data_IF_746967244859
#
_entry.id   IF_746967244859
#
_cell.length_a   1.000
_cell.length_b   1.000
_cell.length_c   1.000
_cell.angle_alpha   90.00
_cell.angle_beta   90.00
_cell.angle_gamma   90.00
#
_symmetry.space_group_name_H-M   'P 1'
#
loop_
_entity.id
_entity.type
_entity.pdbx_description
1 polymer ?
#
# COMPACT_ATOMS: atom_id res chain seq x y z
N UNK A 1 -16.61 -4.21 -5.79
CA UNK A 1 -14.77 -3.99 -5.77
C UNK A 1 -14.75 -4.48 -4.47
N UNK A 2 -13.46 -5.46 -4.36
CA UNK A 2 -13.32 -6.73 -2.98
C UNK A 2 -11.66 -6.30 -2.77
N UNK A 3 -11.52 -6.24 -1.94
CA UNK A 3 -9.83 -5.87 -1.23
C UNK A 3 -9.70 -6.93 -0.39
N UNK A 4 -8.29 -7.49 -0.61
CA UNK A 4 -7.26 -8.46 0.80
C UNK A 4 -5.87 -7.44 0.53
N UNK A 5 -5.82 -7.85 2.32
CA UNK A 5 -4.31 -7.18 3.02
C UNK A 5 -3.95 -8.82 2.09
N UNK A 6 -2.65 -9.05 1.45
CA UNK A 6 -2.52 -9.83 1.02
C UNK A 6 -1.33 -10.90 1.71
N UNK A 7 -1.07 -9.76 2.60
CA UNK A 7 0.60 -10.15 3.33
C UNK A 7 0.41 -9.50 4.73
N UNK A 8 1.16 -9.62 5.80
CA UNK A 8 1.14 -8.93 6.81
C UNK A 8 1.61 -7.60 7.02
N UNK A 9 2.30 -7.16 5.58
CA UNK A 9 3.04 -5.58 5.25
C UNK A 9 2.50 -4.92 4.33
N UNK A 10 2.58 -5.01 2.88
CA UNK A 10 2.25 -3.83 2.36
C UNK A 10 1.82 -4.54 0.90
N UNK A 11 1.58 -5.72 0.49
CA UNK A 11 0.59 -5.84 -0.43
C UNK A 11 -0.31 -6.29 -0.55
N UNK A 12 -1.19 -5.75 -1.61
CA UNK A 12 -2.79 -5.50 -1.76
C UNK A 12 -2.67 -5.80 -2.71
N UNK A 13 -4.18 -6.31 -2.73
CA UNK A 13 -5.11 -7.17 -3.88
C UNK A 13 -5.87 -6.55 -3.69
N UNK A 14 -6.61 -5.68 -5.21
CA UNK A 14 -7.79 -5.08 -5.44
C UNK A 14 -8.41 -5.65 -6.87
N UNK A 15 -9.52 -6.47 -6.57
CA UNK A 15 -10.68 -7.02 -7.66
C UNK A 15 -11.59 -6.15 -7.20
N UNK A 16 -12.19 -6.23 -8.82
CA UNK A 16 -13.51 -6.05 -9.79
C UNK A 16 -13.39 -7.04 -10.91
N UNK A 17 -14.80 -6.99 -11.36
CA UNK A 17 -15.09 -7.96 -12.57
C UNK A 17 -14.38 -8.78 -12.78
N UNK A 18 -13.95 -9.61 -12.36
CA UNK A 18 -12.95 -10.90 -12.47
C UNK A 18 -11.41 -10.40 -12.61
N UNK A 19 -11.09 -9.21 -12.83
CA UNK A 19 -9.75 -8.65 -13.22
C UNK A 19 -9.36 -7.94 -11.74
N UNK A 20 -7.94 -7.96 -11.70
CA UNK A 20 -7.36 -7.51 -10.61
C UNK A 20 -6.00 -6.64 -10.64
N UNK A 21 -5.57 -5.76 -9.63
CA UNK A 21 -4.48 -4.58 -9.39
C UNK A 21 -3.89 -5.12 -7.98
N UNK A 22 -2.66 -5.63 -8.46
CA UNK A 22 -1.65 -5.91 -7.28
C UNK A 22 -0.77 -4.49 -7.29
N UNK A 23 -0.44 -4.21 -5.72
CA UNK A 23 -0.11 -3.30 -5.46
C UNK A 23 1.34 -3.66 -4.66
N UNK A 24 2.14 -3.25 -4.66
CA UNK A 24 4.00 -3.59 -4.10
C UNK A 24 4.12 -4.89 -3.65
N UNK A 25 4.14 -5.90 -4.71
CA UNK A 25 4.17 -7.68 -4.56
C UNK A 25 5.26 -7.62 -4.37
N UNK A 26 4.70 -8.34 -2.60
CA UNK A 26 6.21 -8.53 -2.16
C UNK A 26 5.90 -10.35 -1.64
N UNK A 27 5.86 -11.01 -2.76
CA UNK A 27 5.40 -12.75 -2.95
C UNK A 27 6.61 -13.45 -2.29
N UNK A 28 8.02 -13.19 -2.07
CA UNK A 28 8.58 -13.87 -0.75
C UNK A 28 8.76 -13.46 0.49
N UNK A 29 9.09 -14.64 1.43
CA UNK A 29 9.16 -14.43 2.85
C UNK A 29 10.33 -13.16 3.55
N UNK A 30 11.37 -13.41 2.34
CA UNK A 30 12.77 -12.47 2.49
C UNK A 30 12.89 -11.72 1.95
N UNK A 31 12.87 -10.17 2.51
CA UNK A 31 13.36 -9.03 1.68
C UNK A 31 15.06 -9.12 2.01
N UNK A 32 15.72 -9.36 1.29
CA UNK A 32 17.18 -9.04 1.41
C UNK A 32 17.51 -8.23 0.18
N UNK A 33 17.58 -7.03 0.48
CA UNK A 33 18.17 -6.22 -0.95
C UNK A 33 19.95 -6.23 -0.77
N UNK A 34 20.32 -6.68 -2.38
CA UNK A 34 21.72 -6.86 -2.64
C UNK A 34 22.81 -6.29 -1.55
N UNK A 35 22.35 -5.31 -1.15
CA UNK A 35 23.19 -4.17 0.08
C UNK A 35 22.31 -4.19 1.03
N UNK A 36 22.18 -5.58 2.14
CA UNK A 36 21.50 -5.93 3.24
C UNK A 36 22.07 -5.57 4.45
N UNK A 37 23.29 -4.66 4.01
CA UNK A 37 23.84 -3.78 5.44
C UNK A 37 23.02 -2.80 6.20
N UNK A 38 22.34 -2.09 5.55
CA UNK A 38 21.37 -1.08 5.68
C UNK A 38 20.02 -1.73 6.68
N UNK A 39 19.16 -2.39 5.49
CA UNK A 39 17.94 -3.09 6.26
C UNK A 39 17.37 -4.50 5.35
N UNK A 40 16.88 -5.14 6.42
CA UNK A 40 16.67 -6.74 6.10
C UNK A 40 15.65 -6.54 6.76
N UNK A 41 14.25 -7.21 6.37
CA UNK A 41 13.14 -7.49 6.63
C UNK A 41 12.70 -8.81 6.47
N UNK A 42 11.63 -9.85 7.23
CA UNK A 42 11.85 -10.96 6.96
C UNK A 42 10.14 -11.03 7.59
N UNK A 43 9.22 -11.79 6.28
CA UNK A 43 7.81 -12.07 6.72
C UNK A 43 7.84 -13.02 7.32
N UNK A 44 6.48 -13.13 8.81
CA UNK A 44 6.18 -14.16 9.62
C UNK A 44 5.54 -15.25 9.03
N UNK A 45 4.81 -14.68 7.63
CA UNK A 45 3.61 -15.81 6.91
C UNK A 45 3.99 -15.77 5.50
N UNK A 46 3.38 -16.14 4.85
CA UNK A 46 3.51 -16.45 3.34
C UNK A 46 2.54 -15.61 2.70
N UNK A 47 2.42 -14.57 1.47
CA UNK A 47 1.44 -14.42 0.79
C UNK A 47 0.13 -15.29 0.93
N UNK A 48 -0.97 -14.12 1.15
CA UNK A 48 -2.67 -14.73 1.66
C UNK A 48 -3.37 -14.83 0.52
N UNK A 49 -3.04 -14.25 -0.82
CA UNK A 49 -3.52 -14.74 -1.82
C UNK A 49 -3.65 -15.85 -2.47
N UNK A 50 -4.22 -16.69 -3.79
CA UNK A 50 -4.09 -17.93 -4.36
C UNK A 50 -3.82 -17.85 -5.31
N UNK A 51 -3.02 -18.89 -5.93
CA UNK A 51 -2.62 -18.79 -7.21
C UNK A 51 -3.78 -18.53 -7.98
N UNK A 52 -5.21 -18.68 -7.86
CA UNK A 52 -6.07 -18.26 -9.12
C UNK A 52 -6.44 -16.94 -8.78
N UNK A 53 -6.13 -16.17 -7.85
CA UNK A 53 -6.22 -14.90 -7.49
C UNK A 53 -5.34 -13.78 -8.48
N UNK A 54 -3.73 -14.69 -8.22
CA UNK A 54 -2.96 -14.25 -9.14
C UNK A 54 -3.04 -14.20 -10.58
N UNK A 55 -3.75 -15.10 -10.96
CA UNK A 55 -3.56 -15.41 -12.22
C UNK A 55 -5.06 -14.41 -12.64
N UNK A 56 -5.93 -13.97 -12.02
CA UNK A 56 -7.05 -12.64 -12.26
C UNK A 56 -5.83 -11.01 -12.35
N UNK A 57 -4.80 -11.18 -11.70
CA UNK A 57 -4.34 -9.75 -12.06
C UNK A 57 -3.99 -9.45 -13.69
N UNK A 58 -3.93 -7.98 -13.94
CA UNK A 58 -4.02 -7.73 -14.86
C UNK A 58 -3.00 -6.15 -14.85
N UNK A 59 -2.86 -5.87 -13.77
CA UNK A 59 -1.53 -4.66 -13.60
C UNK A 59 -0.81 -4.41 -12.39
N UNK A 60 0.22 -4.19 -12.49
CA UNK A 60 0.86 -4.00 -11.13
C UNK A 60 0.71 -2.73 -10.31
N UNK A 61 1.01 -2.24 -9.17
CA UNK A 61 0.56 -0.81 -8.99
C UNK A 61 2.38 -0.61 -8.25
N UNK A 62 2.88 -0.01 -8.36
CA UNK A 62 4.06 0.54 -7.18
C UNK A 62 4.57 1.91 -6.85
N UNK A 63 4.25 1.92 -5.60
CA UNK A 63 3.81 3.42 -4.78
C UNK A 63 5.43 3.42 -4.48
N UNK A 64 6.16 3.06 -4.32
CA UNK A 64 7.83 3.73 -4.08
C UNK A 64 9.04 3.35 -3.96
N UNK A 65 10.39 3.79 -4.57
CA UNK A 65 11.29 3.03 -4.91
C UNK A 65 12.18 1.92 -3.97
N UNK A 66 11.68 1.72 -2.58
CA UNK A 66 12.32 1.08 -1.62
C UNK A 66 12.11 -0.20 -1.89
N UNK A 67 12.83 -1.03 -1.26
CA UNK A 67 12.66 -2.08 -1.57
C UNK A 67 11.92 -3.01 -1.18
N UNK A 68 10.95 -2.41 -0.21
CA UNK A 68 10.08 -3.49 0.55
C UNK A 68 8.70 -2.95 -0.41
N UNK A 69 8.78 -1.94 -1.48
CA UNK A 69 7.53 -1.52 -2.77
C UNK A 69 7.45 -2.21 -3.84
N UNK A 70 9.26 -1.62 -3.77
CA UNK A 70 9.87 -2.49 -5.39
C UNK A 70 10.39 -3.63 -5.13
N UNK A 71 10.20 -5.27 -4.83
CA UNK A 71 10.63 -6.24 -4.53
C UNK A 71 11.08 -6.78 -5.90
N UNK A 72 11.85 -6.43 -6.84
CA UNK A 72 12.45 -6.97 -8.60
C UNK A 72 11.74 -8.72 -8.02
N UNK A 73 12.62 -9.01 -7.41
CA UNK A 73 12.13 -10.76 -8.09
C UNK A 73 10.68 -10.93 -7.78
N UNK A 74 10.22 -10.80 -7.34
CA UNK A 74 8.62 -10.83 -7.13
C UNK A 74 7.65 -10.11 -8.43
N UNK A 75 8.21 -9.14 -8.83
CA UNK A 75 8.07 -8.75 -10.31
C UNK A 75 7.98 -9.44 -11.35
N UNK A 76 9.76 -10.04 -11.39
CA UNK A 76 9.68 -11.26 -12.22
C UNK A 76 9.22 -12.57 -12.21
N UNK A 77 8.68 -13.16 -11.36
CA UNK A 77 7.49 -13.95 -11.02
C UNK A 77 6.12 -13.88 -11.73
N UNK A 78 6.22 -12.21 -11.51
CA UNK A 78 4.51 -12.29 -12.34
C UNK A 78 5.16 -12.11 -14.00
N UNK A 79 4.03 -12.31 -14.83
CA UNK A 79 4.62 -12.07 -16.37
C UNK A 79 4.79 -10.61 -16.52
N UNK A 80 5.35 -11.05 -17.38
CA UNK A 80 6.54 -9.34 -18.15
C UNK A 80 5.18 -9.06 -18.70
N UNK A 81 4.61 -9.38 -19.31
CA UNK A 81 3.11 -8.60 -20.09
C UNK A 81 2.17 -7.90 -19.23
N UNK A 82 2.37 -7.78 -17.42
CA UNK A 82 1.32 -6.89 -16.77
C UNK A 82 2.18 -5.43 -16.91
N UNK A 83 1.41 -4.57 -17.24
CA UNK A 83 1.44 -3.31 -17.32
C UNK A 83 2.13 -2.95 -16.21
N UNK A 84 2.87 -1.81 -15.41
CA UNK A 84 3.38 -1.69 -14.18
C UNK A 84 2.78 -0.06 -14.46
N UNK A 85 2.38 0.41 -13.10
CA UNK A 85 1.69 1.83 -13.05
C UNK A 85 2.03 2.33 -12.09
N UNK A 86 3.04 3.59 -12.15
CA UNK A 86 4.04 4.22 -11.02
C UNK A 86 4.30 6.06 -10.79
N UNK A 87 5.26 6.34 -10.13
CA UNK A 87 5.72 7.39 -10.00
C UNK A 87 6.97 7.50 -10.98
N UNK A 88 6.98 8.82 -11.71
CA UNK A 88 8.63 8.98 -12.39
C UNK A 88 9.68 8.60 -11.35
N UNK A 89 10.03 8.85 -10.32
CA UNK A 89 10.67 8.40 -9.77
C UNK A 89 11.03 6.77 -9.96
N UNK A 90 9.84 6.04 -9.72
CA UNK A 90 9.92 4.39 -9.75
C UNK A 90 10.38 4.20 -10.89
N UNK A 91 10.03 4.61 -12.04
CA UNK A 91 9.54 4.38 -13.70
C UNK A 91 11.11 4.66 -13.97
N UNK A 92 12.30 5.76 -13.31
CA UNK A 92 13.59 5.88 -13.43
C UNK A 92 14.28 5.06 -12.87
N UNK A 93 14.01 4.28 -11.49
CA UNK A 93 14.82 3.15 -11.04
C UNK A 93 14.24 1.57 -11.68
N UNK A 94 12.93 1.66 -11.70
CA UNK A 94 12.76 0.40 -13.18
C UNK A 94 13.62 0.13 -14.36
N UNK A 95 13.72 1.15 -15.13
CA UNK A 95 14.09 1.47 -16.06
C UNK A 95 15.84 0.82 -16.10
N UNK A 96 16.31 1.23 -15.08
CA UNK A 96 17.75 0.45 -15.04
C UNK A 96 17.89 -0.51 -14.61
N UNK A 97 16.52 -1.34 -14.06
CA UNK A 97 16.87 -3.37 -14.25
C UNK A 97 16.16 -3.76 -15.20
N UNK A 98 16.70 -4.66 -15.56
CA UNK A 98 15.88 -6.10 -16.50
C UNK A 98 14.61 -6.51 -16.35
N UNK A 99 13.96 -5.59 -16.74
CA UNK A 99 12.34 -5.63 -16.12
C UNK A 99 11.93 -5.03 -17.86
N UNK A 100 10.79 -6.23 -18.65
CA UNK A 100 10.29 -5.91 -19.66
C UNK A 100 8.66 -5.57 -19.64
N UNK A 101 8.24 -5.09 -18.69
CA UNK A 101 6.86 -4.88 -17.82
C UNK A 101 6.72 -3.60 -18.87
N UNK A 102 5.64 -3.52 -19.76
CA UNK A 102 5.45 -1.81 -20.09
C UNK A 102 4.89 -0.99 -18.46
N UNK A 103 5.89 0.49 -18.69
CA UNK A 103 5.39 1.38 -17.62
C UNK A 103 5.19 2.67 -18.13
N UNK A 104 3.94 3.03 -17.08
CA UNK A 104 2.73 3.65 -17.43
C UNK A 104 3.11 4.88 -15.78
N UNK A 105 2.97 5.76 -16.18
CA UNK A 105 2.73 7.28 -15.05
C UNK A 105 1.66 6.67 -14.66
N UNK A 106 0.80 7.07 -13.07
CA UNK A 106 -0.08 7.69 -12.53
C UNK A 106 -0.10 9.07 -12.13
N UNK A 107 -1.36 9.85 -12.38
CA UNK A 107 -1.37 10.89 -11.84
C UNK A 107 -2.72 11.47 -11.28
N UNK A 108 -2.59 13.03 -11.14
CA UNK A 108 -4.11 12.94 -10.30
C UNK A 108 -5.43 13.27 -11.21
N UNK A 109 -5.14 13.45 -12.14
CA UNK A 109 -6.08 13.34 -13.77
C UNK A 109 -7.13 11.81 -13.09
N UNK A 110 -6.18 10.84 -13.14
CA UNK A 110 -6.27 9.18 -12.98
C UNK A 110 -6.50 8.63 -14.58
N UNK A 111 -6.31 7.35 -14.31
CA UNK A 111 -6.47 6.36 -15.14
C UNK A 111 -7.30 5.28 -14.96
N UNK A 112 -8.05 4.82 -15.80
CA UNK A 112 -8.58 3.26 -15.54
C UNK A 112 -7.78 2.06 -16.36
N UNK A 113 -7.49 1.30 -14.61
CA UNK A 113 -6.97 -0.11 -14.74
C UNK A 113 -8.58 -0.57 -14.63
N UNK A 114 -8.35 -1.81 -15.49
CA UNK A 114 -9.32 -2.81 -15.31
C UNK A 114 -10.81 -2.19 -15.62
N UNK A 115 -11.12 -2.20 -14.60
CA UNK A 115 -12.57 -1.23 -14.61
C UNK A 115 -12.40 -0.16 -13.18
N UNK A 116 -11.44 -0.01 -12.71
CA UNK A 116 -11.21 0.78 -11.68
C UNK A 116 -10.28 2.40 -12.01
N UNK A 117 -11.08 3.00 -11.70
CA UNK A 117 -10.42 4.82 -12.06
C UNK A 117 -9.21 5.17 -10.76
N UNK A 118 -7.87 5.39 -10.93
CA UNK A 118 -7.32 5.13 -10.14
C UNK A 118 -6.55 6.42 -10.14
N UNK A 119 -6.13 7.13 -9.29
CA UNK A 119 -5.43 8.10 -9.16
C UNK A 119 -4.57 8.27 -8.05
N UNK A 120 -3.27 9.06 -8.70
CA UNK A 120 -2.60 9.50 -7.78
C UNK A 120 -2.65 10.68 -6.62
N UNK A 121 -2.32 10.90 -5.39
CA UNK A 121 -2.57 11.56 -4.61
C UNK A 121 -1.40 12.24 -4.20
N UNK A 122 -0.89 13.29 -3.88
CA UNK A 122 0.32 13.98 -3.40
C UNK A 122 0.70 13.31 -2.00
N UNK A 123 1.65 13.16 -1.08
CA UNK A 123 2.11 12.37 -0.10
C UNK A 123 2.62 13.87 0.93
N UNK A 124 2.20 13.89 1.94
CA UNK A 124 3.40 14.65 2.84
C UNK A 124 4.65 14.27 3.05
N UNK A 125 5.60 15.19 3.91
CA UNK A 125 7.17 15.17 4.21
C UNK A 125 6.92 13.77 5.23
N UNK A 126 8.28 13.34 5.02
CA UNK A 126 8.98 13.41 4.18
C UNK A 126 9.13 12.65 2.87
N UNK A 127 7.81 12.10 2.52
CA UNK A 127 7.89 11.68 1.24
C UNK A 127 6.88 12.17 -0.27
N UNK A 128 6.71 12.97 -0.17
CA UNK A 128 6.06 13.96 -0.88
C UNK A 128 6.42 14.17 -2.49
N UNK A 129 7.89 13.78 -2.62
CA UNK A 129 8.87 13.41 -3.70
C UNK A 129 9.03 11.66 -4.17
N UNK A 130 8.95 11.42 -3.01
CA UNK A 130 9.17 9.80 -3.39
C UNK A 130 8.41 8.86 -3.18
N UNK A 131 6.86 8.75 -2.84
CA UNK A 131 5.71 8.31 -3.03
C UNK A 131 4.74 8.70 -3.21
N UNK A 132 3.36 8.15 -3.19
CA UNK A 132 2.31 8.80 -3.46
C UNK A 132 1.08 7.56 -2.62
N UNK A 133 0.10 8.74 -2.44
CA UNK A 133 -1.25 7.49 -2.07
C UNK A 133 -2.12 7.57 -3.11
N UNK A 134 -2.89 6.80 -2.85
CA UNK A 134 -3.58 6.13 -4.57
C UNK A 134 -4.98 6.04 -3.80
N UNK A 135 -6.32 6.45 -4.87
CA UNK A 135 -7.36 6.79 -5.00
C UNK A 135 -8.07 5.87 -5.89
N UNK A 136 -8.62 4.70 -5.52
CA UNK A 136 -9.15 3.59 -6.26
C UNK A 136 -11.20 4.10 -6.43
N UNK A 137 -11.65 3.72 -7.38
CA UNK A 137 -13.34 4.29 -7.48
C UNK A 137 -13.75 3.05 -8.61
N UNK A 138 -14.39 2.64 -8.18
CA UNK A 138 -14.83 1.76 -9.42
C UNK A 138 -16.25 2.13 -9.97
N UNK A 139 -16.65 1.50 -11.18
CA UNK A 139 -18.17 2.03 -11.75
C UNK A 139 -19.44 2.52 -10.59
N UNK A 140 -19.30 1.97 -9.71
CA UNK A 140 -20.42 2.54 -8.49
C UNK A 140 -20.36 3.33 -7.51
N UNK A 141 -18.84 4.13 -7.55
CA UNK A 141 -18.37 5.05 -6.99
C UNK A 141 -17.94 4.30 -5.57
N UNK A 142 -17.63 3.14 -5.30
CA UNK A 142 -17.60 3.08 -4.33
C UNK A 142 -15.86 3.04 -4.29
N UNK A 143 -14.99 3.34 -3.44
CA UNK A 143 -13.72 4.09 -3.00
C UNK A 143 -12.67 3.58 -2.28
N UNK A 144 -11.47 3.41 -2.43
CA UNK A 144 -10.31 2.57 -1.83
C UNK A 144 -9.34 3.67 -1.44
N UNK A 145 -9.50 4.29 -0.10
CA UNK A 145 -7.91 5.11 -0.25
C UNK A 145 -6.61 4.55 0.20
N UNK A 146 -5.39 4.59 -0.37
CA UNK A 146 -4.42 3.61 -0.43
C UNK A 146 -3.22 4.97 0.35
N UNK A 147 -2.71 4.73 1.37
CA UNK A 147 -1.48 6.06 1.75
C UNK A 147 -0.62 5.47 1.11
N UNK A 148 0.24 6.52 1.29
CA UNK A 148 2.14 6.51 0.14
C UNK A 148 3.03 6.75 1.69
N UNK A 149 2.75 6.23 3.32
CA UNK A 149 3.24 5.98 4.20
C UNK A 149 2.64 7.40 5.29
N UNK A 150 2.52 8.60 4.44
CA UNK A 150 1.84 9.52 5.49
C UNK A 150 0.85 10.40 4.46
N UNK A 151 0.29 10.45 4.59
CA UNK A 151 -1.52 11.02 4.25
C UNK A 151 -1.15 12.59 4.35
N UNK A 152 -1.47 13.04 2.91
CA UNK A 152 -1.35 14.23 2.86
C UNK A 152 -2.63 15.41 3.50
N UNK A 153 -2.70 15.80 5.15
CA UNK A 153 -4.07 15.87 5.31
C UNK A 153 -4.86 16.93 4.86
N UNK A 154 -3.97 18.17 4.16
CA UNK A 154 -4.74 19.37 4.12
C UNK A 154 -4.91 19.30 2.27
N UNK A 155 -4.49 18.50 1.73
CA UNK A 155 -5.08 17.83 0.21
C UNK A 155 -6.64 17.22 0.46
N UNK A 156 -6.45 16.30 1.21
CA UNK A 156 -7.63 15.29 0.75
C UNK A 156 -8.44 15.93 1.93
N UNK A 157 -8.47 16.65 2.47
CA UNK A 157 -9.70 18.26 2.83
C UNK A 157 -9.85 19.21 2.11
N UNK A 158 -8.63 19.84 1.44
CA UNK A 158 -9.27 20.88 -0.02
C UNK A 158 -10.20 20.23 -0.70
N UNK A 159 -9.26 19.03 -1.05
CA UNK A 159 -10.33 18.24 -2.77
C UNK A 159 -11.38 17.19 -1.65
N UNK A 160 -11.57 17.53 -0.78
CA UNK A 160 -12.82 16.78 -0.25
C UNK A 160 -12.73 15.32 -0.67
N UNK A 161 -11.65 14.76 -0.45
CA UNK A 161 -11.41 13.27 -0.58
C UNK A 161 -12.71 12.12 0.37
N UNK A 162 -12.99 11.52 -0.14
CA UNK A 162 -13.89 10.33 0.51
C UNK A 162 -12.97 8.70 0.16
N UNK A 163 -14.00 7.99 0.94
CA UNK A 163 -13.19 6.66 0.39
C UNK A 163 -14.53 5.56 1.64
N UNK A 164 -15.05 4.90 1.13
CA UNK A 164 -15.40 3.32 1.89
C UNK A 164 -14.61 2.67 2.52
N UNK A 165 -13.30 2.99 2.50
CA UNK A 165 -12.11 2.07 2.98
C UNK A 165 -10.92 3.19 2.72
N UNK A 166 -10.46 2.93 3.82
CA UNK A 166 -8.60 3.56 4.05
C UNK A 166 -8.15 2.53 4.36
N UNK A 167 -6.38 2.26 3.88
CA UNK A 167 -5.38 1.33 4.18
C UNK A 167 -4.17 2.46 4.48
N UNK A 168 -3.58 2.33 5.77
CA UNK A 168 -3.05 3.39 6.39
C UNK A 168 -2.27 2.42 7.01
N UNK A 169 -1.09 3.22 7.68
CA UNK A 169 0.15 2.52 8.54
C UNK A 169 -1.23 3.30 9.97
N UNK A 170 -0.75 2.42 11.32
CA UNK A 170 -1.27 2.68 12.48
C UNK A 170 -0.18 2.75 13.64
N UNK A 171 0.91 2.17 13.07
CA UNK A 171 2.60 1.79 14.09
C UNK A 171 2.87 2.97 13.67
N UNK A 172 3.10 3.91 14.53
CA UNK A 172 3.64 5.04 14.57
C UNK A 172 5.80 4.27 14.54
N UNK A 173 6.63 5.03 12.92
CA UNK A 173 7.57 5.01 13.01
C UNK A 173 8.43 6.47 13.05
N UNK A 174 9.46 6.12 13.54
CA UNK A 174 10.40 7.17 13.62
C UNK A 174 12.08 6.71 13.18
N UNK A 175 12.77 8.00 12.33
CA UNK A 175 14.16 7.49 12.18
C UNK A 175 14.69 8.82 13.19
N UNK A 176 15.89 8.14 14.06
CA UNK A 176 16.15 9.17 15.01
C UNK A 176 15.43 9.81 16.19
N UNK A 177 14.21 9.00 16.25
CA UNK A 177 12.95 9.42 16.98
C UNK A 177 12.21 11.08 16.66
N UNK A 178 13.03 11.73 15.64
CA UNK A 178 12.54 12.52 14.90
C UNK A 178 11.59 13.07 13.74
N UNK A 179 12.04 12.17 12.57
CA UNK A 179 11.75 11.64 11.27
C UNK A 179 10.13 10.93 11.49
N UNK A 180 9.26 11.42 11.26
CA UNK A 180 8.07 10.17 11.43
C UNK A 180 8.09 9.40 9.55
N UNK A 181 8.00 8.07 9.75
CA UNK A 181 8.36 7.16 8.51
C UNK A 181 6.64 6.76 8.64
N UNK A 182 6.05 6.62 9.66
CA UNK A 182 4.69 5.87 9.46
C UNK A 182 3.46 6.54 10.94
N UNK A 183 2.68 6.97 10.26
CA UNK A 183 1.33 7.47 11.24
C UNK A 183 1.44 6.85 12.10
N UNK A 184 1.18 7.15 13.38
CA UNK A 184 0.12 6.87 14.66
C UNK A 184 -1.03 6.59 14.29
N UNK A 185 -1.76 5.65 15.25
CA UNK A 185 -3.19 5.42 15.40
C UNK A 185 -4.19 6.15 15.50
N UNK A 186 -3.48 7.77 16.37
CA UNK A 186 -4.40 9.15 16.56
C UNK A 186 -4.44 9.70 14.83
N UNK A 187 -3.28 9.67 14.06
CA UNK A 187 -3.06 10.74 12.57
C UNK A 187 -4.27 9.14 11.60
N UNK A 188 -4.80 8.25 12.12
CA UNK A 188 -5.25 7.24 11.20
C UNK A 188 -6.58 7.50 11.36
N UNK A 189 -6.94 7.66 12.53
CA UNK A 189 -7.99 7.95 12.99
C UNK A 189 -9.00 9.13 12.71
N UNK A 190 -7.63 10.11 12.37
CA UNK A 190 -7.85 11.86 12.21
C UNK A 190 -8.36 11.48 10.35
N UNK A 191 -7.58 10.66 9.76
CA UNK A 191 -7.61 10.18 8.18
C UNK A 191 -8.83 9.48 7.70
N UNK A 192 -9.09 8.72 8.51
CA UNK A 192 -10.46 8.08 8.46
C UNK A 192 -11.99 9.17 8.78
N UNK A 193 -11.78 9.73 9.54
CA UNK A 193 -12.97 10.99 10.27
C UNK A 193 -13.05 11.76 8.54
N UNK A 194 -11.72 12.28 8.41
CA UNK A 194 -11.83 12.78 7.14
C UNK A 194 -12.47 12.43 5.89
N UNK A 195 -11.76 11.04 5.60
CA UNK A 195 -12.10 10.48 4.30
C UNK A 195 -13.19 9.71 4.68
N UNK A 196 -14.41 10.58 5.99
CA UNK A 196 -15.44 9.82 6.34
C UNK A 196 -15.65 8.11 6.19
N UNK A 197 -15.23 7.26 6.54
CA UNK A 197 -14.69 5.92 6.20
C UNK A 197 -15.13 5.34 7.75
N UNK A 198 -15.22 3.75 8.20
CA UNK A 198 -15.10 3.27 9.53
C UNK A 198 -14.63 2.42 9.07
N UNK A 199 -14.09 1.66 8.03
CA UNK A 199 -12.93 0.30 7.50
C UNK A 199 -11.90 1.10 7.38
N UNK A 200 -11.01 0.43 8.32
CA UNK A 200 -9.43 0.93 8.04
C UNK A 200 -8.55 -0.31 8.39
N UNK A 201 -8.13 -0.60 7.13
CA UNK A 201 -6.88 -1.90 6.68
C UNK A 201 -5.67 -1.25 7.27
N UNK A 202 -4.82 -1.82 8.47
CA UNK A 202 -3.39 -1.38 8.12
C UNK A 202 -2.55 -1.71 7.66
N UNK A 203 -1.74 -0.80 6.75
CA UNK A 203 -0.76 -1.42 6.19
C UNK A 203 1.01 -1.18 6.47
N UNK A 204 1.93 -1.37 6.91
CA UNK A 204 3.55 -1.63 7.35
C UNK A 204 3.70 -1.50 8.60
N UNK A 205 2.64 -2.47 8.84
CA UNK A 205 3.04 -3.48 10.25
C UNK A 205 4.29 -4.13 10.47
N UNK A 206 4.98 -3.93 11.29
CA UNK A 206 6.17 -4.54 11.53
C UNK A 206 5.80 -6.14 10.79
N UNK A 207 7.19 -6.59 10.18
CA UNK A 207 6.99 -7.77 9.28
C UNK A 207 7.32 -8.80 10.02
N UNK A 208 7.72 -8.75 11.36
CA UNK A 208 8.13 -9.78 12.27
C UNK A 208 9.60 -9.37 12.40
N UNK A 209 10.39 -9.41 11.46
CA UNK A 209 12.00 -9.26 11.57
C UNK A 209 13.08 -8.17 10.46
N UNK A 210 13.12 -7.40 11.49
CA UNK A 210 14.01 -6.29 11.03
C UNK A 210 15.06 -5.66 11.49
N UNK A 211 16.29 -6.32 10.55
CA UNK A 211 17.96 -6.60 10.94
C UNK A 211 18.62 -5.14 10.21
N UNK A 212 19.76 -4.74 10.51
CA UNK A 212 20.35 -3.75 9.91
C UNK A 212 21.09 -2.71 10.55
N UNK A 213 21.89 -1.77 9.56
CA UNK A 213 22.44 -0.52 10.45
C UNK A 213 21.27 0.22 10.90
N UNK A 214 19.92 0.55 9.76
CA UNK A 214 19.50 1.60 10.04
C UNK A 214 18.13 1.20 10.93
N UNK A 215 18.27 -0.12 11.10
CA UNK A 215 17.06 -0.55 12.25
C UNK A 215 17.68 -0.34 13.83
N UNK A 216 18.70 0.23 14.36
CA UNK A 216 19.39 0.18 15.25
C UNK A 216 18.48 1.89 15.87
N UNK A 217 18.40 3.16 14.46
CA UNK A 217 17.78 4.14 14.58
C UNK A 217 16.17 4.41 14.46
N UNK A 218 15.74 3.08 13.99
CA UNK A 218 14.27 2.86 13.84
C UNK A 218 13.59 2.93 15.37
N UNK A 219 12.69 4.17 15.74
CA UNK A 219 11.63 3.70 16.80
C UNK A 219 10.65 3.70 16.44
N UNK A 220 9.56 2.35 17.13
CA UNK A 220 8.44 2.36 17.12
C UNK A 220 7.60 2.00 18.00
N UNK A 221 6.47 2.60 17.65
CA UNK A 221 5.20 2.17 18.64
C UNK A 221 4.31 1.25 18.39
N UNK A 222 3.75 0.17 19.10
CA UNK A 222 2.46 -0.60 18.47
C UNK A 222 1.71 0.02 18.26
N UNK A 223 0.85 -0.88 17.43
CA UNK A 223 -0.23 -0.84 16.94
C UNK A 223 -1.44 -0.38 18.20
N UNK A 224 -2.01 0.33 18.54
CA UNK A 224 -3.55 0.75 19.47
C UNK A 224 -4.05 -0.19 19.34
N UNK A 225 -4.14 -2.01 18.89
CA UNK A 225 -5.86 -2.28 18.36
C UNK A 225 -6.92 -1.93 18.99
N UNK A 226 -6.67 -1.87 19.77
CA UNK A 226 -8.45 -1.43 21.25
C UNK A 226 -8.94 -0.46 20.89
N UNK A 227 -7.93 0.58 20.57
CA UNK A 227 -8.19 2.22 20.71
C UNK A 227 -8.92 2.20 19.28
N UNK A 228 -8.71 2.00 18.12
CA UNK A 228 -9.12 1.57 17.17
C UNK A 228 -10.57 0.77 16.75
N UNK A 229 -10.12 -0.36 17.12
CA UNK A 229 -11.63 -1.20 17.14
C UNK A 229 -12.60 -0.54 17.85
N UNK A 230 -12.72 0.25 18.76
CA UNK A 230 -14.05 0.66 19.21
C UNK A 230 -14.57 1.88 18.59
N UNK A 231 -13.82 2.50 17.29
CA UNK A 231 -14.13 3.26 16.46
C UNK A 231 -14.16 3.18 15.49
N UNK A 232 -13.47 2.32 14.74
CA UNK A 232 -13.27 1.49 13.38
C UNK A 232 -13.69 0.06 13.26
N UNK A 233 -14.04 -0.47 12.14
CA UNK A 233 -14.15 -1.99 11.59
C UNK A 233 -12.61 -2.12 11.40
N UNK A 234 -11.46 -2.70 11.93
CA UNK A 234 -10.26 -2.69 11.80
C UNK A 234 -10.03 -3.82 11.42
N UNK A 235 -9.04 -4.33 10.30
CA UNK A 235 -8.59 -5.50 9.22
C UNK A 235 -7.16 -5.36 9.64
N UNK A 236 -6.47 -5.60 9.93
CA UNK A 236 -5.23 -5.66 10.38
C UNK A 236 -4.15 -7.07 9.73
N UNK A 237 -4.99 -8.16 9.61
CA UNK A 237 -3.93 -9.61 9.11
C UNK A 237 -3.84 -9.72 7.84
N UNK A 238 -3.31 -10.68 7.93
CA UNK A 238 -3.39 -11.04 6.53
C UNK A 238 -4.20 -12.06 6.04
N UNK A 239 -4.64 -12.09 4.82
CA UNK A 239 -6.00 -12.49 4.64
C UNK A 239 -7.37 -11.48 4.89
N UNK A 240 -7.22 -10.49 5.29
CA UNK A 240 -8.70 -9.95 5.72
C UNK A 240 -9.53 -9.62 4.09
N UNK A 241 -10.41 -9.75 4.45
CA UNK A 241 -11.13 -8.96 2.96
C UNK A 241 -12.28 -8.06 3.44
N UNK A 242 -12.95 -7.93 1.89
CA UNK A 242 -14.01 -6.50 2.73
C UNK A 242 -14.50 -6.80 1.37
N UNK A 243 -15.52 -7.07 0.95
CA UNK A 243 -16.51 -6.52 -0.46
C UNK A 243 -16.93 -5.57 -0.27
N UNK A 244 -17.04 -4.71 -1.21
CA UNK A 244 -17.87 -3.21 -0.83
C UNK A 244 -18.97 -3.51 -1.98
N UNK A 245 -19.08 -4.41 -2.70
CA UNK A 245 -20.24 -5.04 -3.42
C UNK A 245 -21.79 -5.70 -2.14
N UNK A 246 -21.10 -6.26 -1.24
CA UNK A 246 -21.48 -7.21 -0.30
C UNK A 246 -21.97 -6.31 0.50
N UNK A 247 -21.50 -4.99 0.78
CA UNK A 247 -22.27 -3.94 1.84
C UNK A 247 -23.11 -3.18 1.79
N UNK A 248 -24.62 -3.95 1.41
CA UNK A 248 -25.77 -3.71 1.35
C UNK A 248 -26.65 -2.64 2.55
N UNK A 249 -26.36 -1.96 2.73
CA UNK A 249 -27.35 -1.34 4.28
C UNK A 249 -27.13 -1.51 5.22
#
# INVERSE_FOLDING_TARGET
MKIIKADNYQTWYIEDDDQAILIDPWLSNKLKPDNSFFIQREKENDISITKEQINKVRAIIITAPFDDHLHLESIKKLSDKLPIYTSKIVKNVLSKQNIMNPIYLLDETGTEICSIKVKSIPTSYPYFSSTFSILFEDKKSKRIFHEGHIVNFSYIKHHNIKADVAILTAEEVKLFGVITLGMNYKDSLKACKILSTNNLFITGSNPGNTKGFISKFLRTKPLKNNELKKKLNLYHKAGATLDLNDSSD
#
